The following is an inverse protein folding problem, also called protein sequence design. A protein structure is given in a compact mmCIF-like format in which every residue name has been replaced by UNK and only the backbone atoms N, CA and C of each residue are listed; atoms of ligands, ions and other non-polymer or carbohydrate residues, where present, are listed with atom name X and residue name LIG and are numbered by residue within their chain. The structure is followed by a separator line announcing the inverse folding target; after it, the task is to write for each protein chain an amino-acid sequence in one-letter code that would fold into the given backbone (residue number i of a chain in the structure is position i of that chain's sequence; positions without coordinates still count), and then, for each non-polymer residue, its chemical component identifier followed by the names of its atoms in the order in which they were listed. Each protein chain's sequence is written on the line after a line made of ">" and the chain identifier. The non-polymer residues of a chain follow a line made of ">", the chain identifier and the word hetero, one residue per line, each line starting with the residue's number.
data_IF_358911239189
#
_entry.id   IF_358911239189
#
_cell.length_a   1.000
_cell.length_b   1.000
_cell.length_c   1.000
_cell.angle_alpha   90.00
_cell.angle_beta   90.00
_cell.angle_gamma   90.00
#
_symmetry.space_group_name_H-M   'P 1'
#
loop_
_entity.id
_entity.type
_entity.pdbx_description
1 polymer ?
#
# COMPACT_ATOMS: atom_id res chain seq x y z
N UNK A 1 9.59 17.93 7.93
CA UNK A 1 8.98 16.45 7.99
C UNK A 1 7.63 15.85 8.26
N UNK A 2 7.10 15.72 8.73
CA UNK A 2 6.04 15.38 9.28
C UNK A 2 6.10 13.70 10.16
N UNK A 3 7.12 13.33 10.87
CA UNK A 3 7.81 12.30 11.19
C UNK A 3 6.84 11.74 11.60
N UNK A 4 5.21 11.34 11.87
CA UNK A 4 4.35 10.94 12.17
C UNK A 4 3.58 10.25 10.80
N UNK A 5 4.15 10.20 9.51
CA UNK A 5 3.78 9.42 8.82
C UNK A 5 4.36 8.57 7.91
N UNK A 6 4.88 7.37 7.92
CA UNK A 6 5.95 6.63 6.97
C UNK A 6 5.59 5.26 6.52
N UNK A 7 5.25 4.92 5.36
CA UNK A 7 4.98 4.29 4.37
C UNK A 7 6.57 3.51 3.84
N UNK A 8 6.94 2.40 3.79
CA UNK A 8 8.26 1.52 3.70
C UNK A 8 7.88 0.01 3.20
N UNK A 9 8.83 -0.27 2.08
CA UNK A 9 8.82 -1.55 1.65
C UNK A 9 10.57 -2.23 2.48
N UNK A 10 10.81 -3.59 2.87
CA UNK A 10 11.38 -4.22 2.56
C UNK A 10 11.66 -5.17 2.61
N UNK A 11 13.01 -6.27 1.76
CA UNK A 11 13.13 -7.13 1.52
C UNK A 11 12.63 -8.60 2.48
N UNK A 12 12.23 -9.18 2.34
CA UNK A 12 11.98 -10.96 2.61
C UNK A 12 12.02 -11.87 1.58
N UNK A 13 12.52 -13.16 2.46
CA UNK A 13 12.48 -14.54 2.20
C UNK A 13 11.34 -14.56 0.51
N UNK A 14 12.06 -15.08 -0.63
CA UNK A 14 11.08 -15.03 -1.69
C UNK A 14 10.19 -16.36 -1.34
N UNK A 15 8.91 -15.78 -1.50
CA UNK A 15 7.25 -16.82 -1.73
C UNK A 15 6.61 -16.53 -2.47
N UNK A 16 6.08 -17.46 -3.36
CA UNK A 16 4.93 -17.81 -3.88
C UNK A 16 3.42 -17.96 -3.98
N UNK A 17 2.80 -16.44 -4.04
CA UNK A 17 1.54 -16.07 -3.30
C UNK A 17 0.49 -16.14 -4.78
N UNK A 18 -0.96 -16.66 -4.48
CA UNK A 18 -1.83 -16.13 -5.64
C UNK A 18 -2.44 -15.18 -5.65
N UNK A 19 -2.57 -14.53 -6.58
CA UNK A 19 -3.23 -13.32 -6.71
C UNK A 19 -4.45 -13.51 -7.27
N UNK A 20 -5.80 -12.68 -6.70
CA UNK A 20 -6.96 -12.59 -7.31
C UNK A 20 -7.69 -11.55 -6.88
N UNK A 21 -6.86 -10.30 -7.57
CA UNK A 21 -7.13 -8.92 -7.02
C UNK A 21 -6.45 -8.15 -7.63
N UNK A 22 -6.98 -6.83 -8.49
CA UNK A 22 -5.91 -5.96 -8.77
C UNK A 22 -6.09 -4.58 -7.67
N UNK A 23 -5.41 -4.00 -7.07
CA UNK A 23 -5.99 -2.68 -6.34
C UNK A 23 -5.16 -1.49 -6.86
N UNK A 24 -6.13 -0.50 -6.71
CA UNK A 24 -6.45 0.96 -7.59
C UNK A 24 -6.15 1.55 -6.15
N UNK A 25 -5.47 2.56 -5.89
CA UNK A 25 -5.48 3.43 -4.92
C UNK A 25 -5.55 4.74 -5.48
N UNK A 26 -6.60 5.51 -4.37
CA UNK A 26 -7.32 6.43 -4.89
C UNK A 26 -6.83 8.05 -3.53
N UNK A 27 -6.82 8.50 -4.00
CA UNK A 27 -6.19 10.09 -3.02
C UNK A 27 -7.42 11.45 -3.51
N UNK A 28 -8.61 11.54 -2.41
CA UNK A 28 -9.48 11.82 -2.53
C UNK A 28 -10.56 12.14 -4.01
N UNK A 29 -10.43 10.29 -3.62
CA UNK A 29 -11.73 9.67 -5.32
C UNK A 29 -10.72 10.23 -6.22
N UNK A 30 -9.82 10.81 -6.71
CA UNK A 30 -8.85 10.11 -7.69
C UNK A 30 -7.76 8.99 -7.56
N UNK A 31 -7.80 8.71 -9.22
CA UNK A 31 -6.84 7.67 -8.74
C UNK A 31 -5.20 7.92 -9.09
N UNK A 32 -4.41 7.75 -8.24
CA UNK A 32 -2.96 8.40 -8.07
C UNK A 32 -2.08 6.75 -8.03
N UNK A 33 -2.47 5.45 -8.08
CA UNK A 33 -1.78 4.51 -8.26
C UNK A 33 -2.64 3.35 -8.82
N UNK A 34 -2.34 2.54 -9.58
CA UNK A 34 -2.89 1.08 -10.23
C UNK A 34 -3.33 1.78 -11.61
N UNK A 35 -4.14 0.43 -12.11
CA UNK A 35 -4.47 -0.99 -11.17
C UNK A 35 -3.43 -1.69 -11.19
N UNK A 36 -3.04 -2.54 -9.98
CA UNK A 36 -1.83 -3.59 -10.21
C UNK A 36 -2.50 -4.47 -9.48
N UNK A 37 -1.71 -5.68 -9.33
CA UNK A 37 -2.05 -7.55 -8.89
C UNK A 37 -1.49 -7.52 -7.55
N UNK A 38 -2.99 -7.64 -7.05
CA UNK A 38 -2.75 -7.43 -5.53
C UNK A 38 -3.22 -9.09 -5.06
N UNK A 39 -3.25 -8.94 -3.73
CA UNK A 39 -3.86 -10.35 -2.68
C UNK A 39 -5.23 -9.92 -2.30
N UNK A 40 -5.93 -10.57 -1.73
CA UNK A 40 -6.90 -9.98 -0.20
C UNK A 40 -6.70 -9.56 0.67
N UNK A 41 -4.89 -9.79 0.89
CA UNK A 41 -4.65 -9.26 2.30
C UNK A 41 -4.10 -7.94 2.13
N UNK A 42 -4.18 -6.85 1.24
CA UNK A 42 -4.15 -6.17 0.23
C UNK A 42 -4.89 -4.71 1.10
N UNK A 43 -6.84 -5.86 1.38
CA UNK A 43 -7.12 -5.01 2.31
C UNK A 43 -6.64 -4.10 3.74
N UNK A 44 -5.79 -4.91 3.64
CA UNK A 44 -5.11 -4.18 5.30
C UNK A 44 -4.52 -2.86 4.65
N UNK A 45 -3.29 -3.48 3.62
CA UNK A 45 -3.18 -1.82 3.66
C UNK A 45 -3.92 -0.74 3.04
N UNK A 46 -4.90 -0.83 2.65
CA UNK A 46 -5.84 -0.08 2.47
C UNK A 46 -6.76 0.91 3.81
N UNK A 47 -6.79 -0.17 4.33
CA UNK A 47 -7.24 0.03 5.77
C UNK A 47 -6.56 0.76 7.01
N UNK A 48 -5.13 0.45 6.46
CA UNK A 48 -4.42 1.33 7.55
C UNK A 48 -4.00 2.70 6.95
N UNK A 49 -3.65 2.64 5.29
CA UNK A 49 -3.68 4.13 5.00
C UNK A 49 -4.87 5.20 5.32
N UNK A 50 -6.00 4.06 5.14
CA UNK A 50 -7.49 5.46 5.14
C UNK A 50 -7.77 5.67 6.65
N UNK A 51 -7.30 4.55 7.66
CA UNK A 51 -6.90 5.11 9.03
C UNK A 51 -6.19 6.25 9.37
N UNK A 52 -5.10 6.00 8.67
CA UNK A 52 -3.84 7.24 8.70
C UNK A 52 -4.04 8.74 8.31
N UNK A 53 -4.83 8.51 7.35
CA UNK A 53 -5.22 9.73 6.54
C UNK A 53 -7.03 9.09 5.69
N UNK A 54 -7.94 9.63 5.99
CA UNK A 54 -8.97 9.21 4.98
C UNK A 54 -9.52 9.82 3.90
N UNK A 55 -8.82 10.54 3.43
CA UNK A 55 -8.37 10.70 1.84
C UNK A 55 -7.63 9.78 1.01
N UNK A 56 -7.01 8.56 1.71
CA UNK A 56 -6.45 7.33 1.11
C UNK A 56 -7.54 6.59 0.94
N UNK A 57 -7.86 5.84 -0.28
CA UNK A 57 -8.52 4.44 -0.33
C UNK A 57 -8.28 3.56 -1.26
N UNK A 58 -8.24 2.03 -0.96
CA UNK A 58 -8.03 1.31 -1.82
C UNK A 58 -8.84 0.58 -2.54
N UNK A 59 -9.51 0.49 -3.97
CA UNK A 59 -9.98 0.06 -4.39
C UNK A 59 -9.67 -1.79 -5.51
N UNK A 60 -10.15 -2.65 -4.74
CA UNK A 60 -9.85 -3.76 -4.64
C UNK A 60 -10.83 -4.04 -5.58
N UNK A 61 -10.51 -4.94 -7.11
CA UNK A 61 -11.44 -5.32 -8.05
C UNK A 61 -11.33 -7.11 -8.01
N UNK A 62 -11.77 -7.75 -8.69
CA UNK A 62 -11.61 -9.83 -8.02
C UNK A 62 -11.26 -9.65 -9.92
N UNK A 63 -10.46 -10.63 -10.07
CA UNK A 63 -9.82 -10.81 -11.57
C UNK A 63 -9.75 -12.60 -11.70
N UNK A 64 -9.23 -12.68 -12.94
CA UNK A 64 -8.53 -13.95 -12.94
C UNK A 64 -7.13 -14.19 -12.27
N UNK A 65 -7.24 -15.56 -11.58
CA UNK A 65 -6.06 -16.25 -10.56
C UNK A 65 -4.80 -15.79 -11.63
N UNK A 66 -3.95 -15.32 -11.05
CA UNK A 66 -2.57 -15.04 -10.99
C UNK A 66 -1.41 -16.14 -10.14
N UNK A 67 0.07 -16.72 -10.11
CA UNK A 67 0.81 -16.53 -9.17
C UNK A 67 1.87 -15.99 -9.46
N UNK A 68 2.22 -15.26 -8.51
CA UNK A 68 3.15 -14.33 -8.49
C UNK A 68 4.62 -14.31 -7.38
N UNK A 69 5.46 -14.30 -7.75
CA UNK A 69 6.43 -14.36 -6.63
C UNK A 69 6.89 -13.18 -6.12
N UNK A 70 6.58 -12.97 -4.44
CA UNK A 70 7.35 -11.93 -3.34
C UNK A 70 8.12 -11.86 -2.82
N UNK A 71 8.95 -10.79 -3.07
CA UNK A 71 9.94 -10.43 -2.86
C UNK A 71 10.43 -9.48 -1.53
N UNK A 72 9.00 -8.72 -1.15
CA UNK A 72 8.97 -7.68 -0.58
C UNK A 72 8.09 -8.00 0.57
N UNK A 73 8.45 -6.73 1.89
CA UNK A 73 7.05 -6.75 2.61
C UNK A 73 7.01 -5.58 2.92
N UNK A 74 5.88 -5.27 2.72
CA UNK A 74 5.35 -3.46 3.03
C UNK A 74 4.94 -3.08 4.60
N UNK A 75 5.36 -2.36 5.35
CA UNK A 75 4.49 -1.24 6.68
C UNK A 75 4.38 -0.06 6.57
N UNK A 76 3.22 0.06 7.30
CA UNK A 76 2.72 1.52 7.24
C UNK A 76 2.90 2.08 9.26
N UNK A 77 3.56 2.78 9.07
CA UNK A 77 3.38 3.73 11.05
C UNK A 77 3.02 5.05 10.77
N UNK A 78 1.78 5.12 11.64
CA UNK A 78 0.90 6.61 11.89
C UNK A 78 1.30 7.19 13.36
N UNK A 79 1.77 8.05 13.85
CA UNK A 79 1.96 8.74 15.21
C UNK A 79 2.79 8.11 16.23
N UNK A 80 3.77 7.80 15.35
CA UNK A 80 5.07 6.87 15.53
C UNK A 80 4.46 5.19 16.08
N UNK A 81 3.51 4.78 15.45
CA UNK A 81 2.93 3.14 15.87
C UNK A 81 2.52 2.60 14.46
N UNK A 82 3.39 1.55 14.57
CA UNK A 82 3.33 0.38 13.61
C UNK A 82 1.38 0.10 13.49
N UNK A 83 0.62 0.14 12.27
CA UNK A 83 -0.24 0.08 12.12
C UNK A 83 -0.46 -1.18 10.89
N UNK A 84 0.40 -1.25 10.02
CA UNK A 84 0.75 -2.09 9.26
C UNK A 84 1.78 -2.93 9.72
N UNK A 85 2.04 -4.40 10.02
CA UNK A 85 3.51 -4.60 9.88
C UNK A 85 3.75 -6.04 8.86
N UNK A 86 4.75 -5.15 7.63
CA UNK A 86 5.17 -6.33 6.94
C UNK A 86 4.34 -7.58 6.56
N UNK A 87 3.56 -6.55 5.36
CA UNK A 87 2.80 -7.67 4.63
C UNK A 87 3.27 -7.78 3.38
N UNK A 88 2.97 -9.32 3.17
CA UNK A 88 3.59 -9.76 1.97
C UNK A 88 3.41 -8.81 0.61
N UNK A 89 4.53 -8.35 -0.45
CA UNK A 89 4.49 -7.66 -1.32
C UNK A 89 5.55 -8.14 -2.03
N UNK A 90 5.28 -7.22 -3.24
CA UNK A 90 5.97 -6.77 -4.96
C UNK A 90 6.63 -5.88 -4.66
N UNK A 91 7.78 -6.29 -5.56
CA UNK A 91 8.92 -4.77 -6.23
C UNK A 91 8.07 -3.70 -6.29
N UNK A 92 6.66 -3.39 -6.86
CA UNK A 92 5.76 -2.84 -7.36
C UNK A 92 4.99 -1.68 -6.48
N UNK A 93 5.31 -2.53 -5.07
CA UNK A 93 5.01 -1.25 -3.81
C UNK A 93 5.89 -0.14 -3.32
N UNK A 94 6.51 -0.56 -4.22
CA UNK A 94 8.08 0.54 -4.00
C UNK A 94 7.62 1.92 -4.72
N UNK A 95 6.70 1.95 -5.78
CA UNK A 95 5.81 3.03 -6.75
C UNK A 95 4.65 3.24 -5.64
N UNK A 96 4.30 2.40 -4.99
CA UNK A 96 3.18 2.52 -4.19
C UNK A 96 3.58 3.73 -3.29
N UNK A 97 4.53 3.56 -2.40
CA UNK A 97 5.62 4.38 -1.28
C UNK A 97 5.88 5.42 -1.86
N UNK A 98 6.52 5.49 -2.67
CA UNK A 98 6.47 6.85 -3.26
C UNK A 98 5.21 8.01 -3.65
N UNK A 99 4.20 7.14 -4.23
CA UNK A 99 3.23 8.16 -5.01
C UNK A 99 2.77 8.41 -3.18
N UNK A 100 2.58 7.87 -2.49
CA UNK A 100 2.04 7.87 -1.31
C UNK A 100 2.82 9.46 -0.54
N UNK A 101 4.64 8.85 -0.78
CA UNK A 101 5.14 10.01 0.49
C UNK A 101 4.75 11.61 -0.51
N UNK A 102 5.28 11.31 -1.60
CA UNK A 102 4.79 12.46 -2.53
C UNK A 102 3.77 13.23 -2.45
N UNK A 103 2.30 12.40 -2.19
CA UNK A 103 1.03 12.99 -2.16
C UNK A 103 1.06 13.57 -0.54
N UNK A 104 1.61 13.24 0.55
CA UNK A 104 2.01 13.37 1.74
C UNK A 104 2.52 14.63 1.90
N UNK A 105 3.74 14.74 1.70
CA UNK A 105 4.63 15.68 1.11
C UNK A 105 3.97 17.11 0.61
N UNK A 106 3.13 16.88 -0.31
CA UNK A 106 2.11 18.03 -1.33
C UNK A 106 1.45 18.67 -0.62
N UNK A 107 0.74 17.85 0.31
CA UNK A 107 -0.94 18.35 0.76
C UNK A 107 -0.69 18.59 2.44
N UNK A 108 0.66 18.64 2.97
CA UNK A 108 0.67 18.65 3.75
C UNK A 108 0.85 17.58 5.18
N UNK A 109 0.86 16.67 4.64
CA UNK A 109 0.54 15.67 5.76
C UNK A 109 -0.90 14.40 6.09
N UNK A 110 -0.89 13.39 6.79
CA UNK A 110 -2.22 12.99 7.05
C UNK A 110 -3.16 14.23 7.82
N UNK A 111 -4.52 13.85 7.97
CA UNK A 111 -5.42 14.85 8.42
C UNK A 111 -5.66 13.83 9.74
#
# INVERSE_FOLDING_TARGET
>A
MNDNFNVWTENKAHSVEGHTYQCTLTFQDRDVWGPYHCHENTHQLGNALHRADPRFNLRMEAREKTVEGHTRSISVKFQNTVILDRLSTHDNMDGLCQVIRALVDAEGGPQ
#
